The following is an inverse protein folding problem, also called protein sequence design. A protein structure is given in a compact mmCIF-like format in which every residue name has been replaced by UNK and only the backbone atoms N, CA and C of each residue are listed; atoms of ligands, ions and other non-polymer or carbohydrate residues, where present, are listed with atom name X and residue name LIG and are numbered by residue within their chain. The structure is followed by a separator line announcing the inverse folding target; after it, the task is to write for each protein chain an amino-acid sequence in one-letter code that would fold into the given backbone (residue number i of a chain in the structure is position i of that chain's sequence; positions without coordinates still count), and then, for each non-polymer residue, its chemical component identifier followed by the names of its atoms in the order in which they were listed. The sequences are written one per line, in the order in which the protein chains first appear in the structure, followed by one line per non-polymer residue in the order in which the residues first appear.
data_IF_110138142140
#
_entry.id   IF_110138142140
#
_cell.length_a   1.000
_cell.length_b   1.000
_cell.length_c   1.000
_cell.angle_alpha   90.00
_cell.angle_beta   90.00
_cell.angle_gamma   90.00
#
_symmetry.space_group_name_H-M   'P 1'
#
loop_
_entity.id
_entity.type
_entity.pdbx_description
1 polymer ?
#
# COMPACT_ATOMS: atom_id res chain seq x y z
N UNK A 1 -10.34 -60.83 78.92
CA UNK A 1 -8.89 -61.06 79.11
C UNK A 1 -8.67 -60.42 77.95
N UNK A 2 -7.89 -59.84 78.90
CA UNK A 2 -6.98 -58.46 78.02
C UNK A 2 -5.64 -59.23 77.49
N UNK A 3 -5.84 -58.35 75.93
CA UNK A 3 -4.26 -58.41 75.07
C UNK A 3 -4.18 -57.23 74.56
N UNK A 4 -3.75 -56.07 74.73
CA UNK A 4 -2.70 -55.52 75.03
C UNK A 4 -1.84 -55.06 73.49
N UNK A 5 -2.16 -53.87 73.04
CA UNK A 5 -1.11 -53.34 72.06
C UNK A 5 0.34 -53.36 72.21
N UNK A 6 1.33 -53.37 71.42
CA UNK A 6 2.48 -52.33 71.31
C UNK A 6 2.88 -52.10 69.91
N UNK A 7 3.23 -50.75 70.52
CA UNK A 7 3.75 -50.06 69.41
C UNK A 7 4.48 -50.03 68.56
N UNK A 8 4.74 -50.46 67.15
CA UNK A 8 6.05 -50.29 66.29
C UNK A 8 5.76 -49.56 65.19
N UNK A 9 6.86 -48.77 65.55
CA UNK A 9 7.47 -47.31 64.89
C UNK A 9 8.06 -47.99 63.45
N UNK A 10 7.37 -47.71 62.52
CA UNK A 10 8.42 -47.56 61.22
C UNK A 10 7.57 -46.34 59.99
N UNK A 11 8.57 -44.80 60.20
CA UNK A 11 8.49 -44.11 58.78
C UNK A 11 7.68 -43.94 57.81
N UNK A 12 6.67 -43.66 57.54
CA UNK A 12 6.71 -42.39 56.29
C UNK A 12 5.93 -43.02 55.36
N UNK A 13 5.14 -42.80 54.96
CA UNK A 13 4.50 -42.05 53.97
C UNK A 13 3.18 -41.42 54.03
N UNK A 14 2.59 -40.13 54.46
CA UNK A 14 1.59 -39.65 54.07
C UNK A 14 1.45 -39.82 52.80
N UNK A 15 1.03 -40.27 51.90
CA UNK A 15 0.36 -40.23 50.59
C UNK A 15 -0.76 -39.54 50.78
N UNK A 16 -0.40 -37.96 50.86
CA UNK A 16 -1.19 -36.76 50.18
C UNK A 16 -1.47 -37.17 49.15
N UNK A 17 -2.63 -36.77 48.19
CA UNK A 17 -2.67 -37.08 46.67
C UNK A 17 -2.20 -35.73 46.04
N UNK A 18 -1.22 -36.49 45.52
CA UNK A 18 -0.03 -35.04 44.78
C UNK A 18 -1.17 -34.24 44.02
N UNK A 19 -2.15 -33.20 44.53
CA UNK A 19 -2.51 -32.38 43.57
C UNK A 19 -1.50 -31.59 43.00
N UNK A 20 -0.98 -31.98 41.67
CA UNK A 20 -0.15 -31.14 40.70
C UNK A 20 -0.85 -30.48 40.18
N UNK A 21 -0.87 -29.04 40.93
CA UNK A 21 -1.45 -28.08 40.20
C UNK A 21 -0.58 -27.08 40.12
N UNK A 22 0.33 -27.26 38.77
CA UNK A 22 0.92 -25.99 38.29
C UNK A 22 0.92 -26.29 36.72
N UNK A 23 -0.43 -26.27 36.18
CA UNK A 23 0.08 -26.07 34.89
C UNK A 23 0.43 -24.38 34.48
N UNK A 24 1.60 -24.05 34.12
CA UNK A 24 2.28 -22.86 34.09
C UNK A 24 2.07 -23.01 32.27
N UNK A 25 0.66 -22.12 31.62
CA UNK A 25 0.51 -21.70 30.76
C UNK A 25 1.61 -21.25 30.56
N UNK A 26 2.77 -21.37 29.80
CA UNK A 26 3.39 -20.51 29.51
C UNK A 26 2.75 -20.30 27.83
N UNK A 27 1.46 -19.88 27.76
CA UNK A 27 1.14 -18.15 26.58
C UNK A 27 2.16 -17.69 26.61
N UNK A 28 2.97 -17.54 25.51
CA UNK A 28 3.98 -16.14 24.82
C UNK A 28 2.58 -15.89 23.95
N UNK A 29 1.98 -14.74 24.63
CA UNK A 29 1.21 -14.25 24.01
C UNK A 29 2.17 -13.29 22.37
N UNK A 30 2.22 -14.15 21.32
CA UNK A 30 2.76 -13.76 20.24
C UNK A 30 1.81 -12.89 19.70
N UNK A 31 1.64 -11.33 19.62
CA UNK A 31 0.65 -10.76 19.05
C UNK A 31 0.76 -10.17 17.28
N UNK A 32 0.06 -11.54 16.92
CA UNK A 32 0.65 -11.75 15.14
C UNK A 32 -0.69 -10.43 14.95
N UNK A 33 0.18 -9.88 14.08
CA UNK A 33 -0.38 -8.60 13.40
C UNK A 33 -0.60 -9.23 12.19
N UNK A 34 -1.95 -9.94 11.81
CA UNK A 34 -2.46 -10.28 10.83
C UNK A 34 -2.88 -9.49 9.95
N UNK A 35 -2.56 -8.84 8.96
CA UNK A 35 -2.64 -7.85 8.22
C UNK A 35 -3.31 -8.83 7.02
N UNK A 36 -4.85 -8.56 6.81
CA UNK A 36 -5.97 -9.16 6.19
C UNK A 36 -6.55 -8.46 5.07
N UNK A 37 -5.86 -8.50 4.03
CA UNK A 37 -6.44 -7.89 2.62
C UNK A 37 -7.53 -8.30 2.53
N UNK A 38 -8.93 -7.05 2.05
CA UNK A 38 -10.06 -7.22 2.29
C UNK A 38 -11.15 -7.28 3.02
N UNK A 39 -10.86 -6.81 4.73
CA UNK A 39 -11.66 -6.87 5.43
C UNK A 39 -12.27 -5.68 6.22
N UNK A 40 -12.10 -4.55 4.80
CA UNK A 40 -11.94 -3.23 5.41
C UNK A 40 -11.74 -2.33 6.17
N UNK A 41 -10.50 -2.88 6.71
CA UNK A 41 -9.89 -2.20 7.21
C UNK A 41 -8.37 -1.88 7.02
N UNK A 42 -7.66 -0.44 6.53
CA UNK A 42 -6.37 -0.27 6.29
C UNK A 42 -5.45 -0.78 7.91
N UNK A 43 -5.04 -1.75 7.21
CA UNK A 43 -3.75 -2.36 8.37
C UNK A 43 -2.29 -2.21 8.01
N UNK A 44 -1.34 -2.44 8.87
CA UNK A 44 -0.27 -1.93 8.71
C UNK A 44 0.47 -2.77 7.32
N UNK A 45 1.18 -1.90 6.91
CA UNK A 45 1.41 -2.58 5.26
C UNK A 45 0.73 -2.81 4.15
N UNK A 46 -0.83 -2.28 4.13
CA UNK A 46 -1.90 -1.77 3.06
C UNK A 46 -2.12 -0.56 2.88
N UNK A 47 -1.51 -0.33 1.34
CA UNK A 47 -2.54 1.06 1.16
C UNK A 47 -3.90 1.05 0.94
N UNK A 48 -4.73 0.54 0.64
CA UNK A 48 -5.82 0.26 0.53
C UNK A 48 -6.72 -1.24 1.43
N UNK A 49 -8.37 -1.10 1.89
CA UNK A 49 -8.41 -2.21 1.90
C UNK A 49 -9.86 -2.36 1.20
N UNK A 50 -9.84 -3.08 0.23
CA UNK A 50 -11.50 -3.24 -0.41
C UNK A 50 -11.76 -4.62 -0.64
N UNK A 51 -12.70 -4.99 -0.18
CA UNK A 51 -13.39 -6.68 -0.61
C UNK A 51 -13.25 -7.10 -2.13
N UNK A 52 -13.04 -8.20 -2.68
CA UNK A 52 -13.61 -7.91 -4.17
C UNK A 52 -12.80 -7.12 -5.23
N UNK A 53 -11.99 -6.63 -4.73
CA UNK A 53 -11.07 -5.79 -6.01
C UNK A 53 -9.89 -6.95 -6.27
N UNK A 54 -10.13 -6.13 -7.44
CA UNK A 54 -8.37 -7.55 -8.12
C UNK A 54 -7.23 -6.59 -8.76
N UNK A 55 -6.94 -5.34 -8.67
CA UNK A 55 -6.40 -4.32 -8.79
C UNK A 55 -6.39 -3.98 -10.53
N UNK A 56 -7.46 -3.97 -11.37
CA UNK A 56 -8.04 -3.58 -12.82
C UNK A 56 -7.42 -2.23 -12.37
N UNK A 57 -6.74 -1.50 -13.97
CA UNK A 57 -6.81 -0.81 -14.69
C UNK A 57 -7.69 0.34 -14.80
N UNK A 58 -8.01 2.34 -14.06
CA UNK A 58 -9.00 2.53 -14.51
C UNK A 58 -8.42 4.27 -14.60
N UNK A 59 -9.18 4.93 -15.20
CA UNK A 59 -9.03 6.08 -15.89
C UNK A 59 -9.47 7.18 -14.66
N UNK A 60 -10.29 6.97 -13.48
CA UNK A 60 -10.83 7.69 -13.08
C UNK A 60 -10.65 7.80 -11.01
N UNK A 61 -10.29 8.52 -10.55
CA UNK A 61 -9.81 8.29 -9.29
C UNK A 61 -10.63 7.63 -8.27
N UNK A 62 -12.17 7.55 -8.06
CA UNK A 62 -13.33 7.40 -7.81
C UNK A 62 -13.07 5.57 -8.45
N UNK A 63 -12.73 5.53 -9.64
CA UNK A 63 -12.70 3.90 -9.95
C UNK A 63 -11.28 3.41 -9.72
N UNK A 64 -10.41 4.06 -8.98
CA UNK A 64 -8.82 3.23 -8.43
C UNK A 64 -9.44 2.03 -7.87
N UNK A 65 -8.82 0.90 -8.65
CA UNK A 65 -8.86 -0.92 -7.42
C UNK A 65 -7.95 -0.99 -6.53
N UNK A 66 -7.98 -1.56 -5.23
CA UNK A 66 -7.32 -2.26 -4.29
C UNK A 66 -6.94 -3.77 -5.23
N UNK A 67 -5.70 -3.92 -5.22
CA UNK A 67 -5.27 -5.50 -5.92
C UNK A 67 -5.50 -6.36 -4.92
N UNK A 68 -5.69 -7.21 -5.11
CA UNK A 68 -5.30 -8.79 -4.01
C UNK A 68 -4.48 -8.44 -3.28
N UNK A 69 -3.19 -7.83 -2.75
CA UNK A 69 -2.12 -7.65 -2.34
C UNK A 69 -2.32 -6.25 -1.01
N UNK A 70 -3.43 -5.59 -1.30
CA UNK A 70 -4.12 -4.47 -0.89
C UNK A 70 -3.01 -3.04 -1.24
N UNK A 71 -2.47 -3.27 -2.30
CA UNK A 71 -1.44 -1.72 -3.05
C UNK A 71 -2.52 -1.69 -3.74
N UNK A 72 -2.38 -0.44 -4.05
CA UNK A 72 -3.14 0.48 -5.46
C UNK A 72 -2.40 -0.42 -6.35
N UNK A 73 -3.88 -0.59 -7.44
CA UNK A 73 -3.93 -0.74 -8.63
C UNK A 73 -3.31 0.22 -9.69
N UNK A 74 -3.22 -0.32 -10.59
CA UNK A 74 -2.88 0.44 -12.60
C UNK A 74 -3.84 1.30 -12.06
N UNK A 75 -3.26 3.16 -12.44
CA UNK A 75 -4.29 3.83 -12.67
C UNK A 75 -3.47 4.76 -13.31
N UNK A 76 -4.40 5.52 -14.31
CA UNK A 76 -4.23 6.63 -15.18
C UNK A 76 -3.99 8.07 -14.42
N UNK A 77 -2.77 8.76 -14.00
CA UNK A 77 -2.78 9.92 -13.04
C UNK A 77 -2.39 9.18 -11.74
N UNK A 78 -1.26 8.39 -11.14
CA UNK A 78 -1.08 8.09 -10.58
C UNK A 78 1.13 8.24 -10.57
N UNK A 79 1.14 9.14 -11.70
CA UNK A 79 2.08 9.48 -12.27
C UNK A 79 3.48 8.41 -12.36
N UNK A 80 3.07 7.15 -12.55
CA UNK A 80 3.87 5.91 -12.62
C UNK A 80 3.36 5.91 -14.56
N UNK A 81 3.89 6.23 -15.50
CA UNK A 81 3.83 5.36 -17.06
C UNK A 81 4.01 3.72 -17.13
N UNK A 82 2.15 3.14 -17.05
CA UNK A 82 1.97 1.80 -17.11
C UNK A 82 1.52 1.39 -18.46
N UNK A 83 2.44 1.16 -19.69
CA UNK A 83 2.60 0.85 -20.73
C UNK A 83 1.77 -0.29 -21.35
N UNK A 84 1.69 -1.24 -19.97
CA UNK A 84 0.72 -2.61 -20.54
C UNK A 84 -0.44 -2.19 -20.26
N UNK A 85 -1.26 -1.06 -20.17
CA UNK A 85 -2.35 -0.71 -20.09
C UNK A 85 -2.67 0.48 -21.30
N UNK A 86 -2.16 0.42 -22.20
CA UNK A 86 -1.61 1.33 -23.31
C UNK A 86 -1.84 2.81 -22.70
N UNK A 87 -1.45 3.57 -21.88
CA UNK A 87 -0.74 4.85 -21.22
C UNK A 87 0.49 5.03 -22.36
N UNK A 88 0.10 6.14 -22.48
CA UNK A 88 1.02 7.15 -23.84
C UNK A 88 1.84 8.40 -22.63
N UNK A 89 1.33 8.60 -21.25
CA UNK A 89 1.63 9.58 -20.70
C UNK A 89 0.95 9.43 -19.35
N UNK A 90 1.76 9.41 -18.37
CA UNK A 90 1.00 9.62 -16.79
C UNK A 90 1.79 11.24 -16.54
N UNK A 91 0.89 12.31 -15.83
CA UNK A 91 1.14 13.36 -15.23
C UNK A 91 1.01 13.72 -13.94
N UNK A 92 0.27 12.34 -13.26
CA UNK A 92 0.45 12.54 -12.53
C UNK A 92 -1.48 13.25 -11.79
N UNK A 93 -1.97 13.38 -12.49
CA UNK A 93 -3.57 13.59 -12.54
C UNK A 93 -4.29 13.16 -13.86
N UNK A 94 -5.45 13.22 -13.65
CA UNK A 94 -6.90 13.60 -14.65
C UNK A 94 -7.16 14.33 -15.28
N UNK A 95 -7.14 15.25 -15.07
CA UNK A 95 -7.25 16.95 -15.91
C UNK A 95 -6.93 16.46 -17.35
N UNK A 96 -7.95 17.06 -18.42
CA UNK A 96 -7.56 17.33 -19.15
C UNK A 96 -6.96 18.67 -19.71
N UNK A 97 -6.29 18.72 -20.73
CA UNK A 97 -4.95 20.06 -21.61
C UNK A 97 -3.93 20.63 -20.40
N UNK A 98 -3.53 19.66 -20.16
CA UNK A 98 -2.21 19.60 -19.60
C UNK A 98 -1.11 18.74 -20.52
N UNK A 99 -1.50 18.61 -21.63
CA UNK A 99 -0.13 17.73 -22.20
C UNK A 99 -0.78 15.92 -21.86
N UNK A 100 -1.18 15.72 -21.00
CA UNK A 100 -1.89 14.56 -20.61
C UNK A 100 -3.40 13.97 -20.56
N UNK A 101 -4.34 13.72 -20.73
CA UNK A 101 -5.65 13.36 -20.84
C UNK A 101 -5.75 12.71 -19.90
N UNK A 102 -6.89 12.75 -19.38
CA UNK A 102 -7.35 11.85 -18.59
C UNK A 102 -7.66 10.23 -18.82
N UNK A 103 -7.31 10.11 -19.59
CA UNK A 103 -7.54 8.68 -19.93
C UNK A 103 -6.07 8.24 -20.52
N UNK A 104 -5.17 8.65 -19.93
CA UNK A 104 -3.19 9.14 -19.96
C UNK A 104 -2.80 8.89 -21.72
N UNK A 105 -3.43 9.48 -22.39
CA UNK A 105 -3.55 10.02 -24.11
C UNK A 105 -2.46 11.32 -24.37
N UNK A 106 -1.62 11.00 -24.96
CA UNK A 106 -0.67 12.26 -25.33
C UNK A 106 -1.55 13.37 -25.94
N UNK A 107 -2.13 14.82 -25.88
CA UNK A 107 -2.57 15.51 -26.23
C UNK A 107 -1.73 16.20 -27.09
N UNK A 108 -2.60 17.13 -27.80
CA UNK A 108 -2.17 17.79 -29.10
C UNK A 108 -0.78 18.68 -28.45
N UNK A 109 -0.34 19.13 -29.19
CA UNK A 109 1.05 20.12 -29.09
C UNK A 109 0.32 21.48 -28.90
N UNK A 110 -0.23 22.21 -27.37
CA UNK A 110 -0.89 23.26 -27.76
C UNK A 110 -2.29 23.27 -26.66
N UNK A 111 -3.01 22.03 -26.09
CA UNK A 111 -3.60 21.66 -25.35
C UNK A 111 -3.13 22.01 -23.91
N UNK A 112 -1.80 22.25 -23.40
CA UNK A 112 -0.95 21.92 -22.19
C UNK A 112 -1.60 23.83 -21.51
N UNK A 113 -2.24 24.32 -20.68
CA UNK A 113 -1.69 24.96 -19.51
C UNK A 113 -1.28 24.41 -18.56
N UNK A 114 -0.29 25.18 -18.52
CA UNK A 114 1.20 24.69 -17.86
C UNK A 114 0.57 25.01 -16.44
N UNK A 115 0.01 24.24 -15.87
CA UNK A 115 -0.82 23.93 -14.56
C UNK A 115 0.10 23.28 -13.23
N UNK A 116 1.24 23.88 -13.52
CA UNK A 116 2.71 23.42 -12.36
C UNK A 116 1.79 23.54 -11.10
N UNK A 117 1.29 22.22 -10.47
CA UNK A 117 1.74 21.95 -9.45
C UNK A 117 2.44 22.71 -7.78
N UNK A 118 1.93 23.56 -7.10
CA UNK A 118 2.73 24.18 -6.37
C UNK A 118 2.77 26.29 -6.60
N UNK A 119 1.92 26.63 -6.30
CA UNK A 119 1.76 28.17 -5.43
C UNK A 119 2.96 28.16 -4.78
N UNK A 120 4.50 28.86 -5.05
CA UNK A 120 4.75 29.85 -4.35
C UNK A 120 4.97 31.34 -5.13
N UNK A 121 4.58 31.96 -4.65
CA UNK A 121 4.20 33.65 -5.03
C UNK A 121 5.54 33.99 -5.15
N UNK A 122 6.27 33.83 -6.46
CA UNK A 122 7.48 34.81 -6.25
C UNK A 122 7.90 34.11 -8.22
N UNK A 123 7.90 34.84 -9.00
CA UNK A 123 8.93 34.86 -10.39
C UNK A 123 8.33 34.66 -11.63
N UNK A 124 8.05 35.28 -12.52
CA UNK A 124 8.49 35.62 -13.39
C UNK A 124 8.25 34.80 -14.41
N UNK A 125 7.00 35.87 -15.39
CA UNK A 125 6.00 35.16 -16.66
C UNK A 125 7.74 34.26 -17.76
N UNK A 126 7.02 33.35 -18.71
CA UNK A 126 7.87 33.12 -19.23
C UNK A 126 7.43 34.00 -20.76
N UNK A 127 8.44 34.72 -21.18
CA UNK A 127 8.60 35.19 -22.46
C UNK A 127 8.22 34.46 -23.48
N UNK A 128 7.30 34.93 -24.61
CA UNK A 128 7.42 34.07 -25.79
C UNK A 128 8.55 34.54 -26.53
N UNK A 129 10.06 33.78 -26.17
CA UNK A 129 11.08 34.25 -26.98
C UNK A 129 11.16 32.50 -27.73
N UNK A 130 10.62 32.76 -28.32
CA UNK A 130 11.04 32.11 -29.78
C UNK A 130 12.73 31.75 -29.98
N UNK A 131 12.86 30.84 -29.23
CA UNK A 131 14.32 30.61 -29.17
C UNK A 131 15.26 30.02 -30.59
N UNK A 132 14.37 30.39 -31.33
CA UNK A 132 15.58 29.66 -32.83
C UNK A 132 15.37 28.53 -33.15
N UNK A 133 14.65 28.38 -34.73
CA UNK A 133 14.58 26.88 -34.59
C UNK A 133 15.88 26.75 -35.49
N UNK A 134 16.81 26.47 -34.91
CA UNK A 134 18.61 26.47 -35.85
C UNK A 134 18.20 26.01 -36.93
N UNK A 135 18.32 26.78 -37.80
CA UNK A 135 18.71 26.95 -39.08
C UNK A 135 19.60 26.11 -39.82
N UNK A 136 19.32 25.11 -40.11
CA UNK A 136 20.87 24.46 -40.42
C UNK A 136 21.02 24.40 -41.86
N UNK A 137 21.28 25.50 -42.29
CA UNK A 137 21.59 25.67 -43.45
C UNK A 137 22.87 24.69 -43.81
N UNK A 138 22.10 23.20 -44.76
CA UNK A 138 22.66 22.58 -45.84
C UNK A 138 23.34 23.17 -46.94
N UNK A 139 24.45 23.67 -47.17
CA UNK A 139 25.00 24.14 -48.34
C UNK A 139 25.67 22.64 -49.22
N UNK A 140 25.15 21.56 -49.83
CA UNK A 140 25.84 20.51 -50.55
C UNK A 140 26.65 21.55 -51.73
N UNK A 141 27.85 20.71 -51.59
CA UNK A 141 28.99 21.18 -52.82
C UNK A 141 28.69 19.87 -53.96
#
# INVERSE_FOLDING_TARGET
MRLWFPIIILSILVITPLSTKAQTISHATTTLTISICGNSIVDGGEDCDVPGETGVYSTTIAGRQCSAACLWGPYCGDGILQTAYDEECDDGNNDDGDFCSSICKIEPAGSGGGGSSGGNSGGGGGSDVDLGDTIINIIGR
#
